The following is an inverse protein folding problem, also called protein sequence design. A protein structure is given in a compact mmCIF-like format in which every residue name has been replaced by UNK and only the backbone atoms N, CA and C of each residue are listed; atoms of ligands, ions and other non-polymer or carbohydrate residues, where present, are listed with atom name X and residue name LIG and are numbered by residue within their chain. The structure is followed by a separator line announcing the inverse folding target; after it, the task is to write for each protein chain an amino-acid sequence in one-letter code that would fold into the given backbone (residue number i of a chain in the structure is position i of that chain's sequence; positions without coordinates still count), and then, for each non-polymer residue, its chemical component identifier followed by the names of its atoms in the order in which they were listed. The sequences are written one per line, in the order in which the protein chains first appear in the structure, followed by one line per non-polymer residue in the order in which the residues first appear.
data_IF_811530672860
#
_entry.id   IF_811530672860
#
_cell.length_a   1.000
_cell.length_b   1.000
_cell.length_c   1.000
_cell.angle_alpha   90.00
_cell.angle_beta   90.00
_cell.angle_gamma   90.00
#
_symmetry.space_group_name_H-M   'P 1'
#
loop_
_entity.id
_entity.type
_entity.pdbx_description
1 polymer ?
#
# COMPACT_ATOMS: atom_id res chain seq x y z
N UNK A 1 1.90 19.82 25.73
CA UNK A 1 2.73 19.38 24.73
C UNK A 1 3.76 20.95 24.77
N UNK A 2 4.96 20.29 24.87
CA UNK A 2 6.29 21.51 25.05
C UNK A 2 6.17 22.04 22.85
N UNK A 3 6.68 23.33 22.81
CA UNK A 3 6.31 23.98 21.87
C UNK A 3 7.20 23.25 20.94
N UNK A 4 7.13 23.22 19.19
CA UNK A 4 7.95 23.04 18.57
C UNK A 4 9.03 24.60 18.16
N UNK A 5 9.86 24.33 18.81
CA UNK A 5 11.19 25.05 18.58
C UNK A 5 12.72 24.77 17.50
N UNK A 6 12.99 25.69 16.88
CA UNK A 6 13.83 25.57 15.88
C UNK A 6 14.48 26.84 16.50
N UNK A 7 16.30 26.47 16.29
CA UNK A 7 17.35 27.12 16.05
C UNK A 7 17.15 28.53 15.65
N UNK A 8 17.39 29.47 16.06
CA UNK A 8 17.29 30.73 15.61
C UNK A 8 18.68 31.61 15.68
N UNK A 9 19.65 31.39 14.63
CA UNK A 9 20.96 31.37 14.31
C UNK A 9 20.95 33.04 14.26
N UNK A 10 22.03 34.02 15.21
CA UNK A 10 22.41 35.07 15.00
C UNK A 10 24.07 35.59 14.96
N UNK A 11 24.63 36.57 14.20
CA UNK A 11 25.99 36.83 14.12
C UNK A 11 26.57 37.05 15.61
N UNK A 12 27.63 36.07 15.41
CA UNK A 12 28.28 36.38 16.46
C UNK A 12 28.11 35.72 18.08
N UNK A 13 26.90 34.91 17.91
CA UNK A 13 26.52 33.59 18.57
C UNK A 13 27.65 32.40 18.72
N UNK A 14 28.02 32.13 20.21
CA UNK A 14 28.65 30.99 20.18
C UNK A 14 27.57 29.88 20.17
N UNK A 15 27.55 28.71 19.66
CA UNK A 15 27.08 27.58 19.98
C UNK A 15 27.85 26.62 20.68
N UNK A 16 27.20 26.11 21.35
CA UNK A 16 27.25 24.86 22.23
C UNK A 16 26.58 23.48 21.90
N UNK A 17 27.60 22.20 22.45
CA UNK A 17 26.40 20.69 22.04
C UNK A 17 25.01 20.98 21.96
N UNK A 18 24.73 21.08 22.60
CA UNK A 18 23.23 21.23 23.22
C UNK A 18 22.15 22.05 22.49
N UNK A 19 22.96 22.68 21.36
CA UNK A 19 22.14 23.87 20.18
C UNK A 19 22.32 23.17 19.03
N UNK A 20 23.17 21.95 18.77
CA UNK A 20 23.57 20.90 17.62
C UNK A 20 22.67 19.67 17.96
N UNK A 21 22.32 19.05 19.03
CA UNK A 21 21.44 18.07 19.34
C UNK A 21 19.95 18.79 19.81
N UNK A 22 19.67 20.09 19.62
CA UNK A 22 18.54 20.49 19.64
C UNK A 22 17.99 20.71 17.90
N UNK A 23 19.16 21.12 16.79
CA UNK A 23 18.33 21.04 15.33
C UNK A 23 18.55 19.71 15.22
N UNK A 24 19.18 18.87 15.50
CA UNK A 24 19.59 17.61 15.17
C UNK A 24 18.08 16.35 15.73
N UNK A 25 17.78 16.88 16.84
CA UNK A 25 16.39 16.17 17.00
C UNK A 25 15.03 17.01 16.31
N UNK A 26 15.23 18.60 16.36
CA UNK A 26 14.18 18.86 15.38
C UNK A 26 14.04 18.34 14.27
N UNK A 27 14.81 18.35 13.26
CA UNK A 27 14.96 17.68 12.51
C UNK A 27 14.39 15.87 12.28
N UNK A 28 14.75 15.07 13.15
CA UNK A 28 14.30 13.90 13.22
C UNK A 28 13.05 13.69 13.75
N UNK A 29 12.38 14.46 14.70
CA UNK A 29 11.22 14.71 15.30
C UNK A 29 10.29 15.54 14.33
N UNK A 30 10.39 16.05 12.90
CA UNK A 30 9.59 16.28 12.32
C UNK A 30 9.47 15.66 10.90
N UNK A 31 10.59 14.82 10.51
CA UNK A 31 10.50 13.89 9.31
C UNK A 31 9.28 12.52 10.04
N UNK A 32 9.90 12.57 11.38
CA UNK A 32 9.00 11.11 12.18
C UNK A 32 7.61 11.35 12.07
N UNK A 33 7.44 12.77 12.46
CA UNK A 33 5.87 13.17 12.58
C UNK A 33 5.34 13.25 10.95
N UNK A 34 5.79 14.06 10.27
CA UNK A 34 5.56 13.66 8.50
C UNK A 34 5.06 12.12 8.34
N UNK A 35 6.11 11.17 9.08
CA UNK A 35 5.74 9.78 8.60
C UNK A 35 4.88 9.21 9.00
N UNK A 36 4.72 9.35 9.86
CA UNK A 36 3.36 9.04 11.30
C UNK A 36 2.08 9.45 10.72
N UNK A 37 2.39 10.77 10.49
CA UNK A 37 0.63 11.63 10.02
C UNK A 37 0.38 11.29 8.55
N UNK A 38 1.37 11.45 7.85
CA UNK A 38 0.79 11.22 6.29
C UNK A 38 1.26 10.36 5.48
N UNK A 39 1.86 9.23 6.12
CA UNK A 39 1.55 7.59 5.49
C UNK A 39 1.60 6.70 6.31
N UNK A 40 1.15 5.18 5.79
CA UNK A 40 0.77 4.50 6.82
C UNK A 40 2.68 3.57 6.82
N UNK A 41 2.52 2.32 8.10
CA UNK A 41 3.66 1.67 8.88
C UNK A 41 3.47 0.71 7.56
N UNK A 42 4.55 0.02 6.98
CA UNK A 42 4.98 -1.12 5.88
C UNK A 42 6.51 -0.57 5.04
N UNK A 43 6.63 -1.86 4.09
CA UNK A 43 7.52 -1.46 3.62
C UNK A 43 7.59 -0.43 2.40
N UNK A 44 7.92 0.60 2.23
CA UNK A 44 8.37 1.47 1.21
C UNK A 44 8.75 0.95 0.08
N UNK A 45 9.92 0.36 0.04
CA UNK A 45 10.62 -0.11 -1.14
C UNK A 45 11.57 -1.38 -0.88
N UNK A 46 11.54 -2.48 -2.07
CA UNK A 46 13.11 -3.17 -1.10
C UNK A 46 12.33 -4.22 -0.47
N UNK A 47 13.60 -4.51 0.08
CA UNK A 47 13.63 -5.31 1.56
C UNK A 47 12.67 -6.56 1.08
N UNK A 48 12.95 -7.27 -0.06
CA UNK A 48 12.79 -8.31 -0.79
C UNK A 48 13.34 -9.58 -0.07
N UNK A 49 12.50 -10.82 0.53
CA UNK A 49 13.53 -12.08 0.98
C UNK A 49 13.10 -13.27 -0.09
N UNK A 50 14.61 -13.34 0.13
CA UNK A 50 14.71 -14.25 -1.16
C UNK A 50 15.55 -15.39 -0.39
N UNK A 51 15.39 -16.80 -0.85
CA UNK A 51 16.17 -18.04 -0.48
C UNK A 51 17.42 -17.97 -1.09
N UNK A 52 18.62 -18.25 -0.48
CA UNK A 52 20.00 -18.29 -0.88
C UNK A 52 20.60 -20.14 -0.58
N UNK A 53 20.05 -20.54 0.14
CA UNK A 53 20.80 -21.96 0.66
C UNK A 53 19.28 -22.76 1.24
N UNK A 54 19.38 -24.18 1.58
CA UNK A 54 18.50 -25.04 2.18
C UNK A 54 18.09 -24.52 3.74
N UNK A 55 18.80 -23.68 4.34
CA UNK A 55 18.55 -23.23 5.73
C UNK A 55 18.87 -21.74 5.77
N UNK A 56 18.67 -21.08 4.93
CA UNK A 56 19.45 -19.84 4.52
C UNK A 56 18.70 -18.51 3.58
N UNK A 57 18.43 -17.33 4.16
CA UNK A 57 17.78 -16.71 3.38
C UNK A 57 18.53 -15.47 3.08
N UNK A 58 18.40 -14.18 2.28
CA UNK A 58 18.59 -13.06 2.51
C UNK A 58 17.43 -12.01 2.00
N UNK A 59 17.32 -10.65 2.41
CA UNK A 59 17.14 -9.71 2.85
C UNK A 59 17.88 -8.41 1.60
N UNK A 60 16.69 -8.27 0.73
CA UNK A 60 18.00 -7.33 -0.12
C UNK A 60 17.54 -5.80 0.29
N UNK A 61 18.39 -5.33 -0.20
CA UNK A 61 18.33 -3.70 -0.16
C UNK A 61 16.70 -2.77 0.01
N UNK A 62 16.42 -1.87 0.61
CA UNK A 62 15.10 -1.20 0.96
C UNK A 62 14.91 -0.31 1.71
N UNK A 63 13.53 -0.06 2.22
CA UNK A 63 13.53 0.90 3.23
C UNK A 63 11.40 0.46 3.64
N UNK A 64 11.67 0.28 4.81
CA UNK A 64 10.54 0.20 5.36
C UNK A 64 9.71 1.71 6.44
N UNK A 65 8.73 1.50 6.88
CA UNK A 65 8.61 2.72 7.97
C UNK A 65 7.85 2.35 9.43
N UNK A 66 7.77 2.36 10.43
CA UNK A 66 7.25 1.76 11.76
C UNK A 66 6.24 2.77 12.01
N UNK A 67 5.66 2.25 13.23
CA UNK A 67 4.17 3.24 13.13
C UNK A 67 4.25 4.14 14.12
N UNK A 68 5.91 4.62 14.00
CA UNK A 68 6.29 5.96 14.86
C UNK A 68 6.65 7.00 13.57
N UNK A 69 6.93 5.98 13.43
CA UNK A 69 7.08 6.99 11.90
C UNK A 69 9.02 7.22 11.16
N UNK A 70 9.51 6.02 12.05
CA UNK A 70 11.06 5.77 11.99
C UNK A 70 11.23 5.26 10.58
N UNK A 71 11.97 5.53 10.26
CA UNK A 71 12.72 4.93 8.87
C UNK A 71 13.91 3.88 9.34
N UNK A 72 13.25 2.75 8.33
CA UNK A 72 14.35 1.33 8.63
C UNK A 72 15.17 0.90 6.94
N UNK A 73 16.03 1.74 6.89
CA UNK A 73 16.87 1.39 5.61
C UNK A 73 17.94 0.47 5.61
N UNK A 74 17.68 -0.44 4.53
CA UNK A 74 18.79 -1.24 4.54
C UNK A 74 19.38 -1.17 3.28
N UNK A 75 20.71 -0.48 2.88
CA UNK A 75 21.57 -0.34 2.38
C UNK A 75 22.37 -1.58 1.55
N UNK A 76 22.87 -2.63 2.03
CA UNK A 76 23.41 -3.61 1.30
C UNK A 76 22.22 -5.31 1.99
N UNK A 77 22.58 -6.48 1.25
CA UNK A 77 22.05 -7.47 1.38
C UNK A 77 22.46 -8.33 2.83
N UNK A 78 21.40 -8.44 3.69
CA UNK A 78 21.57 -9.30 4.62
C UNK A 78 21.12 -10.52 4.52
N UNK A 79 22.15 -11.03 5.53
CA UNK A 79 21.83 -12.63 5.49
C UNK A 79 21.73 -13.30 6.71
N UNK A 80 20.63 -14.05 6.55
CA UNK A 80 20.09 -14.88 7.86
C UNK A 80 20.10 -16.55 7.53
N UNK A 81 20.60 -17.05 8.40
CA UNK A 81 20.58 -18.45 9.05
C UNK A 81 19.14 -18.72 9.37
N UNK A 82 18.38 -19.91 8.96
CA UNK A 82 17.18 -20.17 9.88
C UNK A 82 17.66 -21.12 10.76
N UNK A 83 17.41 -21.14 12.18
CA UNK A 83 17.44 -22.22 13.13
C UNK A 83 16.27 -22.38 13.65
N UNK A 84 15.51 -23.30 12.68
CA UNK A 84 13.95 -23.84 13.63
C UNK A 84 13.83 -25.41 13.22
N UNK A 85 12.77 -25.72 13.82
CA UNK A 85 12.39 -27.07 13.70
C UNK A 85 11.20 -26.95 12.15
N UNK A 86 11.11 -28.75 11.90
CA UNK A 86 10.72 -28.76 11.03
C UNK A 86 9.35 -28.35 11.10
N UNK A 87 8.86 -28.01 9.85
CA UNK A 87 7.39 -27.99 9.52
C UNK A 87 7.14 -26.31 10.48
N UNK A 88 8.33 -25.28 11.15
CA UNK A 88 7.63 -24.34 11.84
C UNK A 88 7.48 -23.11 11.36
N UNK A 89 6.57 -22.26 11.56
CA UNK A 89 6.33 -21.12 11.14
C UNK A 89 7.74 -20.24 11.39
N UNK A 90 8.49 -19.37 10.62
CA UNK A 90 9.21 -18.60 10.88
C UNK A 90 9.36 -17.14 10.14
N UNK A 91 9.12 -16.25 11.17
CA UNK A 91 8.74 -15.06 10.95
C UNK A 91 9.79 -14.17 11.12
N UNK A 92 10.08 -13.22 9.66
CA UNK A 92 10.98 -12.64 9.20
C UNK A 92 10.91 -11.00 9.58
N UNK A 93 11.03 -10.58 10.36
CA UNK A 93 10.75 -8.81 11.36
C UNK A 93 12.32 -7.93 11.10
N UNK A 94 11.64 -6.67 10.77
CA UNK A 94 12.57 -5.26 10.50
C UNK A 94 12.32 -4.31 11.68
N UNK A 95 13.20 -4.04 12.44
CA UNK A 95 12.86 -2.91 13.45
C UNK A 95 14.08 -2.07 13.58
N UNK A 96 13.47 -0.63 13.79
CA UNK A 96 14.50 0.33 13.90
C UNK A 96 15.17 0.33 15.16
N UNK A 97 16.46 0.62 14.49
CA UNK A 97 17.82 0.40 15.99
C UNK A 97 18.59 1.58 15.23
N UNK A 98 19.29 1.93 16.99
CA UNK A 98 20.27 3.07 16.82
C UNK A 98 21.69 2.22 17.55
N UNK A 99 22.57 2.81 16.77
CA UNK A 99 24.24 2.14 17.23
C UNK A 99 25.42 3.42 16.93
N UNK A 100 25.40 3.49 18.24
CA UNK A 100 26.82 4.36 18.16
C UNK A 100 28.03 3.84 17.36
N UNK A 101 28.96 4.80 16.50
CA UNK A 101 29.65 4.27 15.03
C UNK A 101 30.59 5.22 14.82
N UNK A 102 31.73 5.08 14.52
CA UNK A 102 32.76 5.70 14.23
C UNK A 102 34.07 6.13 15.57
N UNK A 103 34.12 5.20 16.31
CA UNK A 103 35.01 5.26 17.84
C UNK A 103 36.17 6.58 17.39
N UNK A 104 36.37 6.95 17.79
CA UNK A 104 37.56 8.14 18.07
C UNK A 104 38.90 7.44 18.33
N UNK A 105 40.01 7.47 17.74
CA UNK A 105 41.17 6.84 18.26
C UNK A 105 41.52 7.43 19.88
N UNK A 106 41.79 6.72 20.81
CA UNK A 106 42.34 7.28 22.18
C UNK A 106 43.62 8.09 21.97
N UNK A 107 43.64 9.75 22.35
CA UNK A 107 44.13 10.26 22.64
C UNK A 107 45.48 10.38 24.16
N UNK A 108 45.81 11.00 23.92
CA UNK A 108 46.83 10.64 25.84
C UNK A 108 46.29 11.01 26.69
N UNK A 109 45.11 11.62 26.23
CA UNK A 109 44.04 12.08 27.93
C UNK A 109 42.81 12.26 27.84
N UNK A 110 42.00 12.00 26.37
CA UNK A 110 40.49 12.20 26.10
C UNK A 110 39.88 10.77 26.37
N UNK A 111 38.21 11.15 26.60
CA UNK A 111 37.48 9.85 26.98
C UNK A 111 37.40 8.99 25.39
N UNK A 112 37.33 7.71 25.16
CA UNK A 112 37.03 7.04 23.84
C UNK A 112 35.37 7.68 23.88
N UNK A 113 35.09 7.91 23.06
CA UNK A 113 33.39 7.89 22.31
C UNK A 113 33.95 7.64 20.94
N UNK A 114 32.32 7.58 20.93
CA UNK A 114 31.91 7.01 19.23
C UNK A 114 31.34 8.44 18.45
N UNK A 115 31.68 8.92 17.48
CA UNK A 115 31.79 10.50 16.91
C UNK A 115 30.18 10.68 15.93
N UNK A 116 29.48 9.13 15.74
CA UNK A 116 28.94 9.13 14.78
C UNK A 116 27.67 8.14 15.49
N UNK A 117 26.31 8.17 15.44
CA UNK A 117 25.11 6.79 15.65
C UNK A 117 24.87 6.95 14.05
N UNK A 118 24.39 5.74 13.55
CA UNK A 118 24.29 5.08 12.84
C UNK A 118 22.59 4.43 12.52
N UNK A 119 21.60 4.70 11.94
CA UNK A 119 20.30 4.16 12.51
C UNK A 119 20.21 3.35 11.34
N UNK A 120 20.33 2.24 11.84
CA UNK A 120 20.99 0.45 11.40
C UNK A 120 19.81 -0.35 11.98
N UNK A 121 18.88 -0.79 10.78
CA UNK A 121 17.37 -1.74 11.35
C UNK A 121 18.09 -2.95 11.61
N UNK A 122 17.55 -3.35 12.70
CA UNK A 122 17.62 -4.99 13.15
C UNK A 122 17.14 -6.22 12.69
N UNK A 123 17.65 -6.89 11.56
CA UNK A 123 15.88 -8.34 10.96
C UNK A 123 16.73 -9.10 11.66
N UNK A 124 15.41 -9.96 12.23
CA UNK A 124 15.63 -11.23 13.28
C UNK A 124 14.32 -11.97 12.63
N UNK A 125 14.74 -13.46 12.45
CA UNK A 125 14.29 -14.54 12.10
C UNK A 125 13.95 -14.65 13.72
N UNK A 126 12.29 -14.95 14.01
CA UNK A 126 11.51 -15.81 14.86
C UNK A 126 10.87 -16.72 14.83
N UNK A 127 10.68 -17.59 15.59
CA UNK A 127 9.02 -18.61 15.23
C UNK A 127 7.98 -18.10 16.25
N UNK A 128 8.01 -16.89 17.02
CA UNK A 128 7.00 -16.17 17.80
C UNK A 128 6.35 -15.23 16.64
N UNK A 129 5.07 -15.25 17.05
CA UNK A 129 4.32 -14.31 15.87
C UNK A 129 4.14 -12.75 16.22
N UNK A 130 4.70 -12.03 15.54
CA UNK A 130 5.04 -10.50 15.97
C UNK A 130 4.10 -9.70 16.17
N UNK A 131 3.77 -9.08 16.73
CA UNK A 131 2.91 -8.20 17.53
C UNK A 131 2.34 -7.04 15.57
N UNK A 132 2.07 -6.31 15.86
CA UNK A 132 1.31 -5.77 14.64
C UNK A 132 2.33 -4.13 14.83
N UNK A 133 3.27 -4.11 16.06
CA UNK A 133 3.86 -3.03 15.80
C UNK A 133 5.28 -3.36 15.06
N UNK A 134 5.83 -4.40 14.96
CA UNK A 134 6.42 -4.66 13.72
C UNK A 134 6.34 -5.05 12.66
N UNK A 135 7.79 -4.51 11.58
CA UNK A 135 7.22 -4.37 10.18
C UNK A 135 7.79 -6.45 9.74
N UNK A 136 6.66 -6.74 9.36
CA UNK A 136 6.74 -8.25 8.88
C UNK A 136 7.54 -8.41 7.39
N UNK A 137 8.71 -9.11 6.85
CA UNK A 137 8.94 -8.90 5.42
C UNK A 137 9.02 -9.99 5.24
N UNK A 138 8.75 -11.31 5.77
CA UNK A 138 8.00 -12.64 5.42
C UNK A 138 7.51 -13.37 6.17
N UNK A 139 7.29 -14.78 6.28
CA UNK A 139 6.71 -16.01 7.08
C UNK A 139 6.73 -16.66 5.95
N UNK A 140 7.73 -17.66 6.78
CA UNK A 140 8.58 -18.69 6.15
C UNK A 140 7.67 -20.24 6.89
N UNK A 141 7.37 -21.26 6.26
CA UNK A 141 6.89 -22.48 7.05
C UNK A 141 8.12 -23.26 5.91
N UNK A 142 8.59 -23.99 6.93
CA UNK A 142 9.82 -24.51 6.81
C UNK A 142 9.22 -26.01 5.99
N UNK A 143 10.14 -26.96 5.52
CA UNK A 143 9.19 -28.21 4.98
C UNK A 143 10.12 -29.58 6.09
N UNK A 144 9.66 -30.53 5.92
CA UNK A 144 9.76 -31.55 6.44
C UNK A 144 10.99 -32.11 7.32
N UNK A 145 12.15 -31.16 6.07
CA UNK A 145 13.74 -31.59 6.68
C UNK A 145 14.35 -30.28 6.91
N UNK A 146 13.21 -29.49 7.05
CA UNK A 146 13.95 -28.24 8.05
C UNK A 146 14.53 -26.78 6.94
N UNK A 147 14.51 -27.33 5.95
CA UNK A 147 14.32 -26.54 4.69
C UNK A 147 13.77 -25.20 4.36
N UNK A 148 14.40 -23.98 3.47
CA UNK A 148 13.21 -22.89 2.95
C UNK A 148 13.13 -23.50 1.93
N UNK A 149 11.72 -23.12 1.91
CA UNK A 149 10.93 -23.96 0.02
C UNK A 149 11.29 -23.15 -0.65
N UNK A 150 10.68 -23.40 -2.04
CA UNK A 150 11.28 -22.89 -3.37
C UNK A 150 12.45 -23.23 -3.74
N UNK A 151 12.72 -22.59 -4.98
CA UNK A 151 14.18 -22.24 -5.29
C UNK A 151 14.99 -21.91 -5.01
N UNK A 152 16.70 -21.73 -5.51
CA UNK A 152 17.23 -20.51 -4.74
C UNK A 152 17.21 -19.34 -5.85
N UNK A 153 16.76 -17.92 -4.68
CA UNK A 153 16.54 -16.98 -5.31
C UNK A 153 14.80 -16.66 -5.43
N UNK A 154 14.21 -17.72 -5.68
CA UNK A 154 12.91 -16.96 -5.29
C UNK A 154 12.61 -16.06 -4.32
N UNK A 155 11.94 -14.98 -4.93
CA UNK A 155 11.33 -14.16 -3.31
C UNK A 155 10.41 -14.73 -3.02
N UNK A 156 10.37 -14.62 -1.65
CA UNK A 156 9.01 -15.02 -0.66
C UNK A 156 8.40 -14.46 0.60
N UNK A 157 7.60 -14.43 0.48
CA UNK A 157 6.95 -13.32 1.90
C UNK A 157 6.21 -13.98 2.05
N UNK A 158 5.24 -15.21 2.01
CA UNK A 158 4.18 -15.53 3.12
C UNK A 158 2.76 -15.14 2.94
N UNK A 159 2.62 -13.79 2.28
CA UNK A 159 1.45 -12.89 2.18
C UNK A 159 1.26 -12.07 3.15
N UNK A 160 2.66 -11.82 4.11
CA UNK A 160 2.69 -11.39 5.20
C UNK A 160 2.87 -9.62 5.17
N UNK A 161 3.17 -9.13 3.93
CA UNK A 161 4.01 -7.91 3.89
C UNK A 161 2.95 -6.87 3.37
N UNK A 162 3.18 -6.02 4.41
CA UNK A 162 2.47 -4.27 4.11
C UNK A 162 3.35 -3.74 3.37
N UNK A 163 2.80 -2.77 2.46
CA UNK A 163 3.28 -1.87 1.96
C UNK A 163 2.85 -0.71 2.79
N UNK A 164 3.94 0.76 2.59
CA UNK A 164 3.69 1.42 3.22
C UNK A 164 2.99 2.77 2.26
N UNK A 165 2.00 3.31 2.64
CA UNK A 165 1.30 4.26 1.70
C UNK A 165 0.55 5.61 2.11
N UNK A 166 0.34 6.60 1.37
CA UNK A 166 -0.13 7.50 1.75
C UNK A 166 -1.22 7.15 2.48
N UNK A 167 -1.31 8.48 3.49
CA UNK A 167 -3.29 8.72 4.42
C UNK A 167 -3.77 9.35 3.46
N UNK A 168 -5.00 9.13 2.86
CA UNK A 168 -5.26 10.02 2.09
C UNK A 168 -6.98 10.60 2.69
N UNK A 169 -7.34 12.06 2.59
CA UNK A 169 -8.27 12.49 3.00
C UNK A 169 -9.60 11.69 2.95
N UNK A 170 -10.70 12.11 3.45
CA UNK A 170 -12.15 11.09 4.00
C UNK A 170 -12.64 10.85 2.39
N UNK A 171 -12.55 12.64 0.94
CA UNK A 171 -13.76 11.67 0.10
C UNK A 171 -12.72 11.62 -0.81
N UNK A 172 -10.91 11.24 -0.80
CA UNK A 172 -9.95 10.82 -1.65
C UNK A 172 -10.55 9.47 -1.91
N UNK A 173 -10.63 8.97 -3.42
CA UNK A 173 -10.61 7.91 -3.93
C UNK A 173 -10.12 7.58 -4.50
N UNK A 174 -8.93 6.27 -3.59
CA UNK A 174 -7.79 5.38 -4.28
C UNK A 174 -8.28 4.04 -4.87
N UNK A 175 -7.27 3.82 -5.96
CA UNK A 175 -7.89 2.40 -6.85
C UNK A 175 -7.62 1.16 -5.54
N UNK A 176 -7.20 1.56 -4.00
CA UNK A 176 -7.66 0.54 -2.78
C UNK A 176 -9.07 0.47 -2.69
N UNK A 177 -9.38 1.96 -2.74
CA UNK A 177 -11.17 2.18 -1.78
C UNK A 177 -11.78 1.80 -3.04
N UNK A 178 -11.77 2.00 -4.59
CA UNK A 178 -12.46 0.85 -5.36
C UNK A 178 -12.50 0.05 -5.24
N UNK A 179 -13.42 -0.76 -4.80
CA UNK A 179 -14.30 -1.86 -5.05
C UNK A 179 -13.93 -2.63 -6.20
N UNK A 180 -13.02 -3.21 -6.36
CA UNK A 180 -11.72 -4.09 -7.39
C UNK A 180 -13.38 -5.05 -7.73
N UNK A 181 -14.43 -5.35 -7.43
CA UNK A 181 -15.53 -6.09 -7.64
C UNK A 181 -15.83 -5.56 -9.25
N UNK A 182 -15.13 -6.11 -9.98
CA UNK A 182 -15.54 -6.23 -11.14
C UNK A 182 -16.54 -6.87 -11.27
N UNK A 183 -17.83 -6.39 -10.73
CA UNK A 183 -19.46 -7.31 -11.39
C UNK A 183 -19.54 -6.47 -12.32
N UNK A 184 -18.78 -7.14 -13.96
CA UNK A 184 -18.72 -7.42 -15.02
C UNK A 184 -20.15 -8.18 -14.91
N UNK A 185 -21.54 -7.49 -15.48
CA UNK A 185 -23.07 -8.51 -15.84
C UNK A 185 -23.06 -9.53 -16.45
N UNK A 186 -21.92 -9.31 -17.62
CA UNK A 186 -21.18 -10.38 -18.12
C UNK A 186 -20.01 -9.57 -18.90
N UNK A 187 -19.13 -10.22 -19.85
CA UNK A 187 -17.96 -10.01 -20.27
C UNK A 187 -17.98 -8.72 -20.81
N UNK A 188 -17.36 -8.74 -21.89
CA UNK A 188 -17.36 -7.63 -23.11
C UNK A 188 -19.11 -7.96 -23.70
N UNK A 189 -19.98 -7.29 -22.96
CA UNK A 189 -21.36 -7.31 -23.73
C UNK A 189 -21.78 -6.41 -24.98
N UNK A 190 -22.58 -6.89 -25.78
CA UNK A 190 -23.01 -6.40 -26.87
C UNK A 190 -24.31 -6.40 -27.05
N UNK A 191 -24.66 -4.94 -27.17
CA UNK A 191 -25.75 -4.75 -27.38
C UNK A 191 -26.15 -4.22 -29.51
N UNK A 192 -26.56 -4.74 -30.06
CA UNK A 192 -27.15 -5.04 -31.54
C UNK A 192 -28.25 -3.86 -31.21
N UNK A 193 -28.30 -2.45 -32.06
CA UNK A 193 -28.83 -1.24 -32.33
C UNK A 193 -29.37 -0.98 -33.45
N UNK A 194 -30.93 -0.97 -33.93
CA UNK A 194 -31.38 -0.70 -35.14
C UNK A 194 -31.37 0.87 -35.33
N UNK A 195 -31.29 1.41 -36.63
CA UNK A 195 -31.49 3.25 -36.66
C UNK A 195 -32.86 3.54 -35.42
N UNK A 196 -31.94 4.42 -34.63
CA UNK A 196 -32.68 5.74 -33.49
C UNK A 196 -33.03 4.50 -32.47
N UNK A 197 -32.67 3.02 -32.62
CA UNK A 197 -33.35 2.02 -31.40
C UNK A 197 -32.41 2.68 -30.11
N UNK A 198 -33.04 2.43 -28.78
CA UNK A 198 -32.43 2.90 -27.75
C UNK A 198 -32.91 1.26 -26.79
N UNK A 199 -31.68 1.35 -26.13
CA UNK A 199 -31.93 -0.12 -25.57
C UNK A 199 -31.06 0.01 -23.91
N UNK A 200 -31.71 -0.16 -22.91
CA UNK A 200 -31.78 -0.13 -21.64
C UNK A 200 -30.65 -1.28 -21.35
N UNK A 201 -30.16 -0.88 -20.12
CA UNK A 201 -29.18 -1.88 -19.29
C UNK A 201 -29.12 -1.76 -17.82
N UNK A 202 -29.59 -2.80 -17.20
CA UNK A 202 -29.57 -2.50 -16.02
C UNK A 202 -28.09 -2.74 -15.38
N UNK A 203 -27.94 -1.57 -14.20
CA UNK A 203 -26.24 -1.65 -13.90
C UNK A 203 -26.02 -1.68 -13.07
N UNK A 204 -27.09 -1.15 -11.79
CA UNK A 204 -27.12 -1.29 -10.61
C UNK A 204 -28.58 -1.03 -9.71
N UNK A 205 -28.59 -2.42 -9.10
CA UNK A 205 -30.20 -2.03 -8.38
C UNK A 205 -29.61 -2.77 -6.47
N UNK A 206 -30.17 -2.27 -5.82
CA UNK A 206 -30.37 -1.78 -4.52
C UNK A 206 -31.21 -1.61 -3.24
N UNK A 207 -31.44 -1.95 -2.50
CA UNK A 207 -32.50 -1.35 -1.42
C UNK A 207 -32.21 -0.25 -0.97
N UNK A 208 -32.96 0.83 -0.93
CA UNK A 208 -32.55 2.61 -0.57
C UNK A 208 -32.13 2.32 0.89
N UNK A 209 -32.78 2.10 1.66
CA UNK A 209 -31.67 1.89 2.66
C UNK A 209 -30.28 1.35 2.98
N UNK A 210 -29.72 0.78 1.73
CA UNK A 210 -28.31 -0.03 1.52
C UNK A 210 -27.73 0.82 0.48
N UNK A 211 -28.46 1.45 -0.38
CA UNK A 211 -27.85 2.76 -1.30
C UNK A 211 -26.53 3.61 -0.80
N UNK A 212 -25.69 2.92 -1.09
CA UNK A 212 -24.53 3.52 -0.71
C UNK A 212 -24.26 4.40 -1.96
N UNK A 213 -23.41 5.53 -1.78
CA UNK A 213 -23.48 6.02 -3.47
C UNK A 213 -22.32 5.28 -4.55
N UNK A 214 -23.44 5.02 -5.28
CA UNK A 214 -23.06 4.18 -6.23
C UNK A 214 -22.65 4.97 -7.63
N UNK A 215 -21.15 4.61 -7.96
CA UNK A 215 -20.54 5.63 -8.93
C UNK A 215 -20.76 4.83 -10.51
N UNK A 216 -21.08 5.07 -11.63
CA UNK A 216 -21.17 4.00 -12.42
C UNK A 216 -19.44 4.64 -13.27
N UNK A 217 -18.89 3.86 -13.97
CA UNK A 217 -17.58 3.92 -14.67
C UNK A 217 -18.42 3.21 -16.06
N UNK A 218 -18.80 4.19 -17.15
CA UNK A 218 -19.39 3.02 -18.58
C UNK A 218 -17.84 3.33 -19.77
N UNK A 219 -17.53 2.17 -20.39
CA UNK A 219 -16.46 1.99 -21.28
C UNK A 219 -17.29 1.35 -22.27
N UNK A 220 -17.69 2.06 -23.31
CA UNK A 220 -18.71 1.26 -24.51
C UNK A 220 -17.90 1.67 -25.91
N UNK A 221 -17.72 1.14 -26.70
CA UNK A 221 -17.45 1.22 -28.17
C UNK A 221 -18.01 0.27 -29.08
N UNK A 222 -17.94 0.77 -30.52
CA UNK A 222 -18.73 0.54 -31.79
C UNK A 222 -17.87 -0.32 -32.50
N UNK A 223 -17.66 -1.81 -32.76
CA UNK A 223 -16.65 -1.88 -34.16
C UNK A 223 -17.92 -1.59 -35.71
N UNK A 224 -18.66 -1.15 -35.79
CA UNK A 224 -19.18 -1.19 -36.76
C UNK A 224 -18.92 0.23 -37.46
N UNK A 225 -17.85 0.01 -39.20
CA UNK A 225 -17.70 1.62 -39.39
C UNK A 225 -18.68 2.65 -39.53
N UNK A 226 -18.33 3.86 -38.96
CA UNK A 226 -19.39 5.02 -39.26
C UNK A 226 -20.19 5.31 -38.33
N UNK A 227 -20.16 3.94 -37.14
CA UNK A 227 -21.25 3.92 -36.01
C UNK A 227 -21.23 5.48 -34.98
N UNK A 228 -22.60 5.80 -35.08
CA UNK A 228 -22.32 7.07 -33.97
C UNK A 228 -23.85 6.62 -33.03
N UNK A 229 -23.38 6.84 -31.84
CA UNK A 229 -24.62 6.10 -30.22
C UNK A 229 -23.83 7.37 -29.70
N UNK A 230 -25.21 7.48 -28.37
CA UNK A 230 -24.75 7.85 -27.40
C UNK A 230 -25.06 6.97 -26.17
N UNK A 231 -24.74 7.14 -24.66
CA UNK A 231 -25.71 6.53 -23.79
C UNK A 231 -25.44 7.48 -22.40
N UNK A 232 -27.13 7.14 -21.86
CA UNK A 232 -27.61 8.25 -20.88
C UNK A 232 -27.57 7.16 -19.27
N UNK A 233 -27.46 7.46 -18.59
CA UNK A 233 -27.73 7.33 -17.17
C UNK A 233 -28.91 7.86 -16.62
N UNK A 234 -30.09 6.86 -16.02
CA UNK A 234 -31.30 7.10 -15.53
C UNK A 234 -31.34 6.44 -14.37
N UNK A 235 -31.91 7.06 -13.21
CA UNK A 235 -32.10 6.84 -11.90
C UNK A 235 -33.31 6.85 -12.01
N UNK A 236 -33.95 5.41 -11.24
CA UNK A 236 -35.09 5.08 -11.03
C UNK A 236 -35.51 4.60 -9.17
N UNK A 237 -36.55 4.80 -8.91
CA UNK A 237 -36.60 4.50 -7.29
C UNK A 237 -37.78 3.66 -7.89
N UNK A 238 -37.90 2.32 -7.39
CA UNK A 238 -39.36 1.41 -7.58
C UNK A 238 -39.55 0.86 -5.97
N UNK A 239 -40.85 0.01 -5.52
CA UNK A 239 -41.56 -0.42 -4.64
C UNK A 239 -42.27 0.46 -3.95
N UNK A 240 -42.75 0.42 -2.86
CA UNK A 240 -43.71 1.07 -1.52
C UNK A 240 -42.79 0.94 -0.26
N UNK A 241 -42.43 2.61 0.20
CA UNK A 241 -42.33 2.85 1.86
C UNK A 241 -42.62 1.84 2.41
N UNK A 242 -42.04 1.34 3.43
CA UNK A 242 -40.20 1.55 3.60
C UNK A 242 -39.34 0.81 2.53
N UNK A 243 -39.71 -0.21 1.70
CA UNK A 243 -38.94 -1.01 1.14
C UNK A 243 -39.02 -0.69 -0.42
N UNK A 244 -37.97 0.59 -0.31
CA UNK A 244 -38.02 1.21 -1.49
C UNK A 244 -36.94 0.25 -2.05
N UNK A 245 -36.54 0.61 -3.67
CA UNK A 245 -35.19 -0.23 -4.12
C UNK A 245 -34.72 0.94 -5.45
N UNK A 246 -33.25 1.50 -5.50
CA UNK A 246 -33.02 2.30 -5.95
C UNK A 246 -32.75 1.69 -7.42
N UNK A 247 -32.97 1.98 -8.68
CA UNK A 247 -32.55 1.43 -9.54
C UNK A 247 -31.52 2.39 -10.94
N UNK A 248 -30.58 2.15 -11.11
CA UNK A 248 -29.44 2.42 -12.20
C UNK A 248 -29.64 1.84 -13.11
N UNK A 249 -29.58 2.58 -14.75
CA UNK A 249 -30.09 2.06 -15.57
C UNK A 249 -29.10 2.92 -16.66
N UNK A 250 -28.24 2.14 -17.67
CA UNK A 250 -27.62 2.97 -18.89
C UNK A 250 -28.39 2.23 -20.15
N UNK A 251 -28.70 3.57 -20.72
CA UNK A 251 -28.96 3.07 -22.37
C UNK A 251 -28.45 3.72 -23.21
N UNK A 252 -28.17 2.93 -24.08
CA UNK A 252 -27.51 3.35 -25.11
C UNK A 252 -28.91 3.39 -26.37
N UNK A 253 -28.47 4.45 -27.39
CA UNK A 253 -29.22 4.89 -28.39
C UNK A 253 -28.44 4.96 -29.57
N UNK A 254 -28.84 4.85 -30.88
CA UNK A 254 -28.18 4.81 -31.81
C UNK A 254 -28.22 5.80 -32.90
N UNK A 255 -27.72 6.70 -32.94
CA UNK A 255 -27.87 7.82 -33.55
C UNK A 255 -27.63 7.91 -35.33
N UNK A 256 -27.03 6.73 -35.82
CA UNK A 256 -26.85 6.62 -37.39
C UNK A 256 -28.03 5.86 -37.82
N UNK A 257 -28.06 5.56 -39.09
CA UNK A 257 -29.28 5.28 -40.12
C UNK A 257 -28.91 3.83 -40.18
N UNK A 258 -28.21 3.47 -39.73
CA UNK A 258 -27.52 1.75 -40.00
C UNK A 258 -27.53 1.17 -38.40
N UNK A 259 -27.67 0.07 -38.61
CA UNK A 259 -27.82 -1.02 -37.43
C UNK A 259 -26.43 -1.30 -37.16
N UNK A 260 -26.17 -0.88 -35.77
CA UNK A 260 -24.47 -0.71 -35.12
C UNK A 260 -24.39 -1.77 -33.64
N UNK A 261 -23.62 -2.47 -33.63
CA UNK A 261 -23.33 -3.14 -32.58
C UNK A 261 -22.64 -2.44 -31.29
N UNK A 262 -22.41 -2.33 -30.12
CA UNK A 262 -22.36 -1.32 -29.15
C UNK A 262 -21.67 -2.59 -28.39
N UNK A 263 -20.37 -2.42 -27.94
CA UNK A 263 -19.83 -3.23 -27.02
C UNK A 263 -19.58 -2.39 -25.72
N UNK A 264 -19.70 -2.67 -24.40
CA UNK A 264 -19.55 -2.43 -23.77
C UNK A 264 -19.34 -3.32 -22.02
N UNK A 265 -18.77 -2.14 -21.31
CA UNK A 265 -18.29 -2.90 -19.92
C UNK A 265 -19.09 -1.55 -18.84
N UNK A 266 -19.64 -2.21 -18.40
CA UNK A 266 -20.23 -1.40 -16.71
C UNK A 266 -19.56 -1.48 -15.51
N UNK A 267 -18.62 -0.22 -14.83
CA UNK A 267 -18.26 -1.21 -13.50
C UNK A 267 -18.48 -0.15 -12.40
N UNK A 268 -19.41 -0.63 -11.66
CA UNK A 268 -20.09 0.06 -10.30
C UNK A 268 -19.24 0.38 -8.78
N UNK A 269 -18.77 1.36 -8.76
CA UNK A 269 -18.18 1.86 -7.86
C UNK A 269 -18.70 2.08 -6.05
N UNK A 270 -18.94 0.74 -5.35
CA UNK A 270 -19.60 1.82 -4.17
C UNK A 270 -18.42 2.14 -3.13
N UNK A 271 -19.33 3.60 -2.95
CA UNK A 271 -18.02 4.19 -1.37
C UNK A 271 -18.51 3.30 -0.91
N UNK A 272 -17.61 3.49 0.19
CA UNK A 272 -17.15 2.37 1.48
C UNK A 272 -17.04 3.16 2.82
#
# INVERSE_FOLDING_TARGET
MPNIQRLNYFNQQFLVEKDFEDEQKYHLDMRRRHNRLLHTPGIAEGLQVIKTAARQIKVMPGMAIDAQGREMLLLEDFTLNLAAAANAPVFITITYGDQESDPQPPAPATPVGNTRVTEKPTIVASTTTPDSTVVQLARITLDGSGNVPGNANDPFDGGVRVAAGSVLADNSVSVKKLKKTISSLSGTDTVNLGPGERKAVPAFVAPLASASSAFLLVYAFSPTAGARFRWEQEYSTTGTAPNLTTNQTVSFTNLGTTAIDVKYKIYVVLES
#
